data_IF_148360018519
#
_entry.id   IF_148360018519
#
_cell.length_a   1.000
_cell.length_b   1.000
_cell.length_c   1.000
_cell.angle_alpha   90.00
_cell.angle_beta   90.00
_cell.angle_gamma   90.00
#
_symmetry.space_group_name_H-M   'P 1'
#
loop_
_entity.id
_entity.type
_entity.pdbx_description
1 polymer ?
#
# COMPACT_ATOMS: atom_id res chain seq x y z
N UNK A 1 3.71 -32.11 2.88
CA UNK A 1 2.63 -31.85 2.02
C UNK A 1 2.44 -30.86 2.13
N UNK A 2 1.84 -30.09 0.72
CA UNK A 2 1.53 -28.68 0.96
C UNK A 2 0.34 -29.14 -0.11
N UNK A 3 -1.19 -28.74 0.69
CA UNK A 3 -2.36 -29.06 0.22
C UNK A 3 -2.79 -27.94 -0.63
N UNK A 4 -2.70 -26.66 -0.39
CA UNK A 4 -3.08 -25.70 -1.10
C UNK A 4 -1.89 -24.19 -0.91
N UNK A 5 -1.89 -23.80 -1.98
CA UNK A 5 -0.94 -22.56 -2.41
C UNK A 5 -1.83 -21.00 -3.03
N UNK A 6 -1.74 -20.60 -1.89
CA UNK A 6 -2.44 -18.93 -2.58
C UNK A 6 -1.65 -18.02 -2.62
N UNK A 7 -1.88 -17.36 -3.86
CA UNK A 7 -0.88 -16.03 -4.89
C UNK A 7 -0.99 -14.97 -4.32
N UNK A 8 -0.71 -13.86 -4.05
CA UNK A 8 -1.12 -12.44 -4.52
C UNK A 8 0.10 -12.45 -5.11
N UNK A 9 -0.10 -11.63 -5.76
CA UNK A 9 0.92 -10.92 -7.15
C UNK A 9 0.40 -9.99 -8.08
N UNK A 10 1.27 -8.83 -8.33
CA UNK A 10 0.80 -7.73 -8.91
C UNK A 10 1.72 -7.77 -10.07
N UNK A 11 2.42 -9.42 -10.65
CA UNK A 11 3.52 -9.18 -11.53
C UNK A 11 2.92 -9.61 -12.38
N UNK A 12 3.60 -9.53 -14.36
CA UNK A 12 2.96 -9.41 -14.70
C UNK A 12 2.43 -11.06 -15.15
N UNK A 13 1.35 -11.90 -16.70
CA UNK A 13 1.19 -12.94 -16.77
C UNK A 13 2.35 -14.20 -16.80
N UNK A 14 3.89 -13.78 -17.20
CA UNK A 14 4.92 -14.52 -17.89
C UNK A 14 5.40 -14.96 -16.19
N UNK A 15 5.60 -14.00 -15.35
CA UNK A 15 6.18 -14.42 -13.94
C UNK A 15 5.03 -15.35 -13.24
N UNK A 16 4.12 -14.61 -13.40
CA UNK A 16 2.73 -15.79 -12.32
C UNK A 16 3.06 -17.35 -13.15
N UNK A 17 2.90 -17.74 -14.66
CA UNK A 17 2.79 -18.78 -15.10
C UNK A 17 4.74 -19.40 -15.11
N UNK A 18 5.21 -18.86 -14.80
CA UNK A 18 6.95 -19.58 -14.42
C UNK A 18 6.46 -19.81 -12.56
N UNK A 19 5.55 -19.12 -11.45
CA UNK A 19 5.59 -19.18 -10.23
C UNK A 19 4.33 -20.70 -10.27
N UNK A 20 3.16 -20.61 -11.19
CA UNK A 20 2.26 -21.82 -11.72
C UNK A 20 3.13 -23.01 -11.68
N UNK A 21 4.37 -22.91 -12.52
CA UNK A 21 4.87 -24.12 -12.99
C UNK A 21 5.70 -24.50 -11.73
N UNK A 22 6.33 -23.84 -11.35
CA UNK A 22 7.67 -24.14 -10.15
C UNK A 22 6.38 -24.98 -9.28
N UNK A 23 5.43 -24.55 -8.45
CA UNK A 23 4.06 -24.89 -7.73
C UNK A 23 3.83 -26.22 -7.92
N UNK A 24 3.57 -26.51 -9.16
CA UNK A 24 3.23 -27.78 -9.39
C UNK A 24 4.56 -28.88 -9.66
N UNK A 25 5.46 -28.24 -9.87
CA UNK A 25 6.82 -28.76 -10.13
C UNK A 25 7.38 -29.68 -8.62
N UNK A 26 6.97 -28.14 -7.36
CA UNK A 26 7.72 -28.47 -6.14
C UNK A 26 6.38 -29.43 -5.37
N UNK A 27 5.49 -28.82 -5.59
CA UNK A 27 4.45 -29.85 -4.43
C UNK A 27 3.35 -29.81 -5.30
N UNK A 28 3.68 -29.94 -5.89
CA UNK A 28 2.06 -30.66 -7.28
C UNK A 28 0.78 -30.00 -6.77
N UNK A 29 0.58 -28.69 -6.66
CA UNK A 29 -0.36 -28.16 -5.88
C UNK A 29 -0.85 -26.76 -7.13
N UNK A 30 -1.59 -26.81 -7.68
CA UNK A 30 -2.20 -25.54 -8.37
C UNK A 30 -2.10 -24.64 -7.73
N UNK A 31 -1.16 -23.15 -7.61
CA UNK A 31 -2.02 -22.41 -7.26
C UNK A 31 -2.89 -21.10 -7.46
N UNK A 32 -3.50 -21.05 -6.32
CA UNK A 32 -4.65 -19.70 -6.32
C UNK A 32 -4.48 -18.50 -6.61
N UNK A 33 -4.37 -17.94 -7.72
CA UNK A 33 -4.26 -16.06 -7.37
C UNK A 33 -5.28 -15.34 -7.00
N UNK A 34 -5.07 -14.61 -5.94
CA UNK A 34 -6.18 -14.42 -5.57
C UNK A 34 -6.31 -12.81 -6.98
N UNK A 35 -7.61 -12.76 -6.69
CA UNK A 35 -8.19 -11.57 -8.03
C UNK A 35 -9.33 -10.05 -6.88
N UNK A 36 -8.99 -9.47 -7.37
CA UNK A 36 -10.17 -8.39 -6.99
C UNK A 36 -11.21 -8.82 -7.67
N UNK A 37 -12.37 -7.89 -7.21
CA UNK A 37 -13.99 -8.42 -7.56
C UNK A 37 -14.88 -7.58 -7.43
N UNK A 38 -15.99 -7.36 -7.39
CA UNK A 38 -16.70 -6.03 -7.02
C UNK A 38 -17.30 -6.11 -5.63
N UNK A 39 -17.50 -7.19 -5.07
CA UNK A 39 -17.72 -7.70 -3.42
C UNK A 39 -16.80 -8.60 -2.58
N UNK A 40 -16.41 -8.78 -1.70
CA UNK A 40 -15.96 -9.75 -1.08
C UNK A 40 -15.97 -9.72 0.43
N UNK A 41 -16.16 -10.47 1.24
CA UNK A 41 -16.34 -10.65 2.86
C UNK A 41 -17.18 -9.25 3.24
N UNK A 42 -18.36 -8.70 2.24
CA UNK A 42 -19.43 -7.68 2.81
C UNK A 42 -18.87 -6.47 2.51
N UNK A 43 -17.26 -6.02 2.17
CA UNK A 43 -17.19 -5.11 1.30
C UNK A 43 -17.23 -4.81 -0.19
N UNK A 44 -17.25 -3.62 -0.47
CA UNK A 44 -17.99 -3.38 -1.85
C UNK A 44 -16.51 -2.47 -2.50
N UNK A 45 -16.61 -3.01 -3.44
CA UNK A 45 -15.12 -2.05 -4.15
C UNK A 45 -15.79 -0.58 -4.97
N UNK A 46 -14.43 0.14 -4.72
CA UNK A 46 -15.35 1.69 -5.28
C UNK A 46 -14.64 1.50 -6.74
N UNK A 47 -14.00 0.62 -7.36
CA UNK A 47 -13.80 1.07 -9.34
C UNK A 47 -14.76 0.57 -9.28
N UNK A 48 -15.17 1.17 -10.67
CA UNK A 48 -16.22 0.22 -11.72
C UNK A 48 -15.30 -0.84 -12.54
N UNK A 49 -14.24 -0.53 -12.43
CA UNK A 49 -13.73 -2.01 -12.86
C UNK A 49 -12.78 -2.24 -12.15
N UNK A 50 -13.29 -3.42 -10.99
CA UNK A 50 -12.50 -3.78 -9.70
C UNK A 50 -10.81 -4.55 -10.52
N UNK A 51 -10.87 -5.28 -11.22
CA UNK A 51 -9.76 -5.46 -12.22
C UNK A 51 -8.47 -4.32 -12.33
N UNK A 52 -8.78 -3.41 -11.94
CA UNK A 52 -8.13 -2.09 -12.06
C UNK A 52 -7.37 -1.85 -10.89
N UNK A 53 -8.33 -2.35 -9.77
CA UNK A 53 -7.57 -2.03 -8.29
C UNK A 53 -6.70 -3.19 -8.12
N UNK A 54 -5.23 -2.89 -7.51
CA UNK A 54 -4.24 -3.52 -6.99
C UNK A 54 -4.64 -4.97 -6.29
N UNK A 55 -4.27 -6.17 -6.44
CA UNK A 55 -4.93 -7.16 -5.57
C UNK A 55 -4.24 -6.96 -3.95
N UNK A 56 -3.35 -6.82 -3.96
CA UNK A 56 -2.31 -6.36 -2.50
C UNK A 56 -3.21 -5.03 -1.85
N UNK A 57 -3.65 -4.28 -2.57
CA UNK A 57 -4.83 -3.19 -1.82
C UNK A 57 -5.75 -3.71 -1.53
N UNK A 58 -6.49 -4.77 -2.62
CA UNK A 58 -8.14 -5.33 -1.96
C UNK A 58 -7.48 -6.39 -0.99
N UNK A 59 -6.93 -7.09 -0.85
CA UNK A 59 -6.38 -7.71 0.52
C UNK A 59 -6.42 -7.01 1.69
N UNK A 60 -5.42 -5.53 1.63
CA UNK A 60 -5.36 -5.26 2.90
C UNK A 60 -6.71 -4.63 3.36
N UNK A 61 -7.57 -4.25 2.15
CA UNK A 61 -8.81 -3.41 2.29
C UNK A 61 -9.97 -4.71 3.06
N UNK A 62 -9.29 -6.10 2.89
CA UNK A 62 -10.01 -7.26 2.97
C UNK A 62 -9.80 -7.63 4.55
N UNK A 63 -8.58 -7.72 4.67
CA UNK A 63 -7.96 -7.72 5.90
C UNK A 63 -8.72 -7.16 7.29
N UNK A 64 -9.16 -6.13 6.90
CA UNK A 64 -10.06 -5.22 8.06
C UNK A 64 -11.52 -5.11 7.76
N UNK A 65 -12.08 -6.11 6.81
CA UNK A 65 -13.36 -5.90 7.50
C UNK A 65 -13.91 -6.34 8.67
N UNK A 66 -15.10 -5.62 8.82
CA UNK A 66 -15.42 -5.73 10.61
C UNK A 66 -14.59 -4.89 11.67
N UNK A 67 -13.80 -3.62 11.00
CA UNK A 67 -12.88 -2.59 11.60
C UNK A 67 -13.29 -0.98 11.33
N UNK A 68 -14.71 -1.04 10.81
CA UNK A 68 -14.70 0.23 10.01
C UNK A 68 -15.17 1.06 10.85
N UNK A 69 -15.04 2.05 11.00
CA UNK A 69 -14.60 2.81 9.99
C UNK A 69 -12.82 3.03 10.22
N UNK A 70 -12.40 2.53 8.67
CA UNK A 70 -10.90 2.17 8.79
C UNK A 70 -10.38 3.33 7.66
N UNK A 71 -9.08 3.71 8.31
CA UNK A 71 -8.18 4.01 7.01
C UNK A 71 -6.63 3.00 7.16
N UNK A 72 -6.57 2.29 6.00
CA UNK A 72 -5.39 1.06 5.45
C UNK A 72 -3.98 2.14 5.15
N UNK A 73 -3.10 1.99 5.85
CA UNK A 73 -2.03 2.11 4.87
C UNK A 73 -0.72 1.12 4.84
N UNK A 74 -0.69 0.85 3.67
CA UNK A 74 0.50 0.17 3.71
C UNK A 74 1.84 0.57 2.74
N UNK A 75 2.85 0.91 3.30
CA UNK A 75 4.85 1.43 3.22
C UNK A 75 5.36 0.42 2.96
N UNK A 76 5.45 0.95 1.26
CA UNK A 76 6.48 -0.21 0.69
C UNK A 76 6.65 0.87 -0.59
N UNK A 77 7.37 -0.31 -1.77
CA UNK A 77 7.95 0.39 -2.81
C UNK A 77 6.61 1.85 -3.32
N UNK A 78 5.65 1.33 -2.81
CA UNK A 78 4.49 2.59 -3.15
C UNK A 78 3.67 2.75 -1.34
N UNK A 79 3.52 3.78 -1.19
CA UNK A 79 2.52 4.25 -0.19
C UNK A 79 1.44 4.21 -0.78
N UNK A 80 0.63 3.66 -0.38
CA UNK A 80 -0.85 3.30 -0.73
C UNK A 80 -1.63 3.73 0.57
N UNK A 81 -2.53 4.17 0.56
CA UNK A 81 -3.93 4.90 1.41
C UNK A 81 -5.51 4.57 1.10
N UNK A 82 -5.79 3.31 1.53
CA UNK A 82 -7.29 3.18 1.40
C UNK A 82 -8.08 3.23 2.49
N UNK A 83 -9.43 3.42 2.27
CA UNK A 83 -10.33 4.15 3.12
C UNK A 83 -11.78 3.13 3.03
N UNK A 84 -11.86 2.51 4.22
CA UNK A 84 -13.37 1.93 4.60
C UNK A 84 -14.29 2.65 5.17
N UNK A 85 -15.56 2.54 5.31
CA UNK A 85 -17.20 2.64 5.98
C UNK A 85 -17.74 2.24 5.27
N UNK A 86 -18.69 1.60 6.10
CA UNK A 86 -20.07 1.43 6.18
C UNK A 86 -20.12 0.36 5.01
N UNK A 87 -19.34 -0.85 5.01
CA UNK A 87 -18.91 -1.94 3.74
C UNK A 87 -18.77 -1.62 2.91
N UNK A 88 -17.92 -0.54 2.32
CA UNK A 88 -17.72 0.25 1.41
C UNK A 88 -16.19 0.83 1.05
N UNK A 89 -15.29 0.39 0.39
CA UNK A 89 -14.24 0.72 -0.22
C UNK A 89 -14.49 1.96 -0.64
N UNK A 90 -14.08 3.29 0.04
CA UNK A 90 -14.57 4.61 -0.73
C UNK A 90 -13.49 5.24 -1.74
N UNK A 91 -12.44 3.98 -1.99
CA UNK A 91 -11.23 4.66 -2.54
C UNK A 91 -10.00 4.82 -1.70
N UNK A 92 -8.83 5.55 -2.51
CA UNK A 92 -7.80 5.93 -1.78
C UNK A 92 -6.84 6.14 -3.01
N UNK A 93 -5.65 6.25 -2.34
CA UNK A 93 -4.34 6.90 -2.94
C UNK A 93 -3.30 5.94 -3.17
N UNK A 94 -2.63 6.62 -4.23
CA UNK A 94 -0.93 5.59 -4.30
C UNK A 94 0.20 7.15 -4.73
N UNK A 95 1.07 7.05 -3.55
CA UNK A 95 2.19 7.64 -3.68
C UNK A 95 2.99 6.88 -4.06
N UNK A 96 4.78 7.41 -4.41
CA UNK A 96 5.64 7.05 -4.50
C UNK A 96 5.90 6.59 -3.26
N UNK A 97 6.89 5.26 -2.96
CA UNK A 97 7.02 5.06 -1.47
C UNK A 97 8.35 5.74 -1.30
N UNK A 98 8.48 6.22 0.16
CA UNK A 98 9.91 6.82 0.50
C UNK A 98 11.53 6.41 -0.47
N UNK A 99 11.78 5.35 -0.58
CA UNK A 99 13.03 4.92 -1.25
C UNK A 99 13.11 5.30 -2.49
N UNK A 100 11.68 5.59 -2.88
CA UNK A 100 11.14 6.09 -4.60
C UNK A 100 10.88 7.67 -4.77
N UNK A 101 10.74 7.81 -3.74
CA UNK A 101 10.79 9.20 -3.58
C UNK A 101 12.20 9.86 -2.99
N UNK A 102 13.14 9.53 -2.68
CA UNK A 102 14.72 9.62 -2.76
C UNK A 102 15.56 9.11 -3.90
N UNK A 103 15.30 8.29 -4.61
CA UNK A 103 15.32 7.63 -5.42
C UNK A 103 15.49 8.68 -6.79
N UNK A 104 13.82 9.25 -7.09
CA UNK A 104 13.36 10.30 -7.85
C UNK A 104 14.30 11.41 -7.60
N UNK A 105 14.54 11.71 -6.62
CA UNK A 105 15.19 12.94 -6.34
C UNK A 105 16.47 13.42 -7.21
N UNK A 106 17.41 11.89 -6.48
CA UNK A 106 18.39 11.48 -7.13
C UNK A 106 19.11 11.44 -8.34
N UNK A 107 17.95 11.08 -9.05
CA UNK A 107 17.89 11.18 -10.85
C UNK A 107 17.55 12.24 -11.25
N UNK A 108 16.35 12.92 -10.60
CA UNK A 108 16.00 14.01 -11.07
C UNK A 108 16.40 15.12 -10.86
N UNK A 109 17.40 15.48 -9.90
CA UNK A 109 18.39 16.15 -9.81
C UNK A 109 19.71 16.05 -9.98
N UNK A 110 20.73 17.72 -10.34
CA UNK A 110 22.53 17.16 -10.50
C UNK A 110 22.94 17.57 -9.38
N UNK A 111 22.43 18.38 -8.49
CA UNK A 111 23.03 19.14 -6.84
C UNK A 111 22.04 18.14 -5.73
N UNK A 112 21.35 17.82 -5.71
CA UNK A 112 20.99 17.27 -4.45
C UNK A 112 21.51 15.80 -4.48
N UNK A 113 22.48 15.35 -3.11
CA UNK A 113 23.01 14.09 -3.28
C UNK A 113 23.77 13.78 -1.39
N UNK A 114 22.23 13.44 -1.65
CA UNK A 114 21.67 13.30 0.35
C UNK A 114 22.88 12.20 0.85
N UNK A 115 23.38 11.92 1.93
CA UNK A 115 23.71 10.83 2.40
C UNK A 115 22.76 10.26 3.25
N UNK A 116 22.97 9.07 3.21
CA UNK A 116 22.01 7.95 4.39
C UNK A 116 21.98 8.94 5.65
N UNK A 117 21.22 8.69 6.41
CA UNK A 117 20.99 9.32 7.78
C UNK A 117 20.09 8.38 8.83
N UNK A 118 20.72 7.83 10.18
CA UNK A 118 20.31 6.79 10.90
C UNK A 118 18.70 7.14 11.05
N UNK A 119 18.08 7.56 10.81
CA UNK A 119 16.55 8.26 10.90
C UNK A 119 16.28 9.81 10.91
N UNK A 120 15.04 9.57 9.95
CA UNK A 120 14.20 10.95 9.32
C UNK A 120 13.43 11.29 11.12
N UNK A 121 12.93 12.45 10.88
CA UNK A 121 12.47 13.29 12.27
C UNK A 121 11.61 14.41 11.51
N UNK A 122 10.61 14.90 11.69
CA UNK A 122 9.92 15.79 11.74
C UNK A 122 10.56 17.13 12.13
N UNK A 123 11.53 17.36 12.49
CA UNK A 123 12.51 18.39 12.57
C UNK A 123 12.82 18.92 11.41
N UNK A 124 13.03 20.51 11.37
CA UNK A 124 13.39 21.12 10.03
C UNK A 124 15.29 20.69 9.62
N UNK A 125 15.12 20.27 8.53
CA UNK A 125 16.57 20.16 7.80
C UNK A 125 17.47 21.19 8.18
N UNK A 126 19.07 20.53 9.08
CA UNK A 126 19.90 22.09 8.82
C UNK A 126 20.88 21.52 7.49
N UNK A 127 20.43 20.35 6.72
CA UNK A 127 21.30 20.25 5.62
C UNK A 127 20.70 19.63 4.56
N UNK A 128 21.42 18.93 3.11
CA UNK A 128 20.93 18.46 2.41
C UNK A 128 20.17 17.16 2.69
N UNK A 129 21.11 16.02 3.25
CA UNK A 129 20.55 15.05 3.94
C UNK A 129 19.62 14.94 4.72
N UNK A 130 19.24 15.44 5.66
CA UNK A 130 18.20 15.94 6.68
C UNK A 130 16.78 16.54 5.90
N UNK A 131 17.48 17.68 5.10
CA UNK A 131 15.98 18.36 4.14
C UNK A 131 15.56 17.38 3.55
N UNK A 132 16.22 16.24 2.56
CA UNK A 132 15.70 15.10 1.82
C UNK A 132 14.98 14.17 2.40
N UNK A 133 15.43 13.47 3.45
CA UNK A 133 15.00 12.51 3.98
C UNK A 133 13.43 12.80 5.43
N UNK A 134 13.85 14.14 5.67
CA UNK A 134 12.33 14.75 6.94
C UNK A 134 11.74 15.09 6.13
N UNK A 135 11.78 15.78 4.61
CA UNK A 135 10.89 16.20 3.46
C UNK A 135 10.21 15.11 3.28
N UNK A 136 10.20 13.61 3.16
CA UNK A 136 10.15 12.75 2.59
C UNK A 136 9.06 12.08 3.43
N UNK A 137 9.74 11.82 4.61
CA UNK A 137 9.08 11.42 5.81
C UNK A 137 7.69 12.42 6.12
N UNK A 138 7.89 13.83 5.79
CA UNK A 138 6.65 14.60 6.19
C UNK A 138 5.42 14.37 5.63
N UNK A 139 6.29 14.06 3.99
CA UNK A 139 5.03 14.17 2.84
C UNK A 139 4.35 13.40 3.28
N UNK A 140 5.28 11.81 3.46
CA UNK A 140 4.38 10.57 4.11
C UNK A 140 3.13 10.84 4.73
N UNK A 141 3.43 11.68 6.56
CA UNK A 141 2.59 11.71 7.16
C UNK A 141 1.55 12.32 6.97
N UNK A 142 2.11 13.59 6.39
CA UNK A 142 0.89 14.57 5.97
C UNK A 142 -0.18 13.88 4.91
N UNK A 143 0.05 13.12 3.93
CA UNK A 143 -0.65 12.50 3.33
C UNK A 143 -1.95 11.66 3.82
N UNK A 144 -1.09 10.59 4.79
CA UNK A 144 -1.70 9.59 6.02
C UNK A 144 -2.61 10.66 6.82
N UNK A 145 -2.36 11.91 7.37
CA UNK A 145 -3.17 12.62 8.48
C UNK A 145 -4.15 13.13 7.49
N UNK A 146 -3.93 13.66 6.37
CA UNK A 146 -5.06 14.30 5.62
C UNK A 146 -6.07 13.34 5.36
N UNK A 147 -6.14 12.14 5.00
CA UNK A 147 -6.92 11.19 4.25
C UNK A 147 -7.70 10.70 5.34
N UNK A 148 -6.69 10.46 6.92
CA UNK A 148 -7.46 10.18 7.82
C UNK A 148 -8.44 11.03 8.76
N UNK A 149 -7.95 12.69 7.98
CA UNK A 149 -8.83 13.57 8.95
C UNK A 149 -10.28 13.68 8.27
N UNK A 150 -10.07 13.49 6.95
CA UNK A 150 -11.26 13.65 5.80
C UNK A 150 -12.28 12.65 6.65
N UNK A 151 -11.74 11.32 6.41
CA UNK A 151 -12.50 9.96 6.92
C UNK A 151 -13.08 10.21 8.36
N UNK A 152 -12.69 11.08 9.26
CA UNK A 152 -13.21 11.28 10.44
C UNK A 152 -14.26 12.54 10.64
N UNK A 153 -14.38 13.22 9.48
CA UNK A 153 -15.50 13.98 9.19
C UNK A 153 -16.09 13.75 8.82
N UNK A 154 -16.18 12.37 8.35
CA UNK A 154 -17.83 11.49 7.32
C UNK A 154 -18.34 11.00 8.57
N UNK A 155 -17.51 10.67 9.86
CA UNK A 155 -18.05 9.90 10.51
C UNK A 155 -18.08 10.24 11.89
N UNK A 156 -19.25 10.16 12.68
CA UNK A 156 -19.30 10.27 14.45
C UNK A 156 -18.47 8.62 15.04
N UNK A 157 -18.46 7.91 14.23
CA UNK A 157 -17.60 6.53 14.76
C UNK A 157 -16.36 6.51 14.62
N UNK A 158 -15.40 6.33 15.90
CA UNK A 158 -14.10 6.16 16.27
C UNK A 158 -13.36 5.52 14.98
N UNK A 159 -12.74 6.15 14.47
CA UNK A 159 -11.60 5.67 12.79
C UNK A 159 -10.43 5.03 14.12
N UNK A 160 -10.25 3.91 12.75
CA UNK A 160 -8.97 3.48 12.83
C UNK A 160 -8.08 3.72 12.02
N UNK A 161 -6.98 3.48 12.27
CA UNK A 161 -5.75 3.74 11.18
C UNK A 161 -4.98 2.48 11.50
N UNK A 162 -4.93 1.82 10.49
CA UNK A 162 -4.04 0.64 10.42
C UNK A 162 -2.76 0.43 9.39
N UNK A 163 -1.60 0.48 9.73
CA UNK A 163 -0.05 0.71 9.12
C UNK A 163 0.23 -1.06 8.75
N UNK A 164 0.48 -1.10 7.48
CA UNK A 164 1.40 -2.92 6.92
C UNK A 164 2.39 -2.03 6.17
N UNK A 165 3.54 -3.12 5.62
CA UNK A 165 4.15 -2.79 4.68
C UNK A 165 5.59 -3.37 5.55
N UNK A 166 6.71 -2.84 4.63
CA UNK A 166 7.73 -3.14 5.10
C UNK A 166 9.31 -2.26 5.06
N UNK A 167 8.28 -0.78 4.61
CA UNK A 167 9.57 0.10 4.34
C UNK A 167 8.95 0.77 5.80
#
# INVERSE_FOLDING_TARGET
YVDFVGVSSVLNDKVNQELESLCLLLWRCTPQFARTDYATLGIQCAYKDPALLGIDRWLNILAVAGRQPVCVVSCGTALTIDVVNDNQHLGGYIFPGMNLQLSSLLHGTQRVRPHDITYATLDFGKNTSESVHHGILLACIAAIEKVYAALKQMTDKNVQLILTGGD
#
